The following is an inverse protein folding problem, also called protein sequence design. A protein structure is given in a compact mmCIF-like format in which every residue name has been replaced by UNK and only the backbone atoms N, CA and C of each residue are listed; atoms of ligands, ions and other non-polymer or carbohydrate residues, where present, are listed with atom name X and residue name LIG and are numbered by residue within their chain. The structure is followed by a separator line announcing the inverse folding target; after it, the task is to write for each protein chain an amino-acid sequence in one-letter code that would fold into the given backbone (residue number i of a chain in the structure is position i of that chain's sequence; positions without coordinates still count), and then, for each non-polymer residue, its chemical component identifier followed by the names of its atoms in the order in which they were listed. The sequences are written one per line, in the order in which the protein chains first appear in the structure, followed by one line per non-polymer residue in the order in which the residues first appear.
data_IF_602795028796
#
_entry.id   IF_602795028796
#
_cell.length_a   1.000
_cell.length_b   1.000
_cell.length_c   1.000
_cell.angle_alpha   90.00
_cell.angle_beta   90.00
_cell.angle_gamma   90.00
#
_symmetry.space_group_name_H-M   'P 1'
#
loop_
_entity.id
_entity.type
_entity.pdbx_description
1 polymer ?
#
# COMPACT_ATOMS: atom_id res chain seq x y z
N UNK A 1 -4.79 11.37 10.52
CA UNK A 1 -4.31 10.30 10.20
C UNK A 1 -5.05 9.13 10.94
N UNK A 2 -5.30 8.35 10.23
CA UNK A 2 -6.66 7.07 11.42
C UNK A 2 -5.98 6.29 10.90
N UNK A 3 -4.70 5.57 11.87
CA UNK A 3 -4.51 4.61 12.14
C UNK A 3 -5.45 3.58 12.74
N UNK A 4 -5.26 1.73 12.51
CA UNK A 4 -5.61 0.85 13.26
C UNK A 4 -4.62 0.47 13.81
N UNK A 5 -5.43 0.44 15.59
CA UNK A 5 -4.91 -0.24 16.59
C UNK A 5 -4.75 -1.47 16.57
N UNK A 6 -5.36 -2.31 16.23
CA UNK A 6 -6.05 -3.51 16.50
C UNK A 6 -5.85 -4.03 14.82
N UNK A 7 -5.88 -5.17 14.70
CA UNK A 7 -6.14 -6.17 13.60
C UNK A 7 -7.50 -6.95 13.60
N UNK A 8 -8.34 -6.52 12.21
CA UNK A 8 -9.53 -7.01 12.11
C UNK A 8 -9.64 -8.58 11.77
N UNK A 9 -10.65 -9.32 12.15
CA UNK A 9 -10.38 -10.99 12.07
C UNK A 9 -9.62 -11.12 11.07
N UNK A 10 -9.90 -10.94 9.73
CA UNK A 10 -9.43 -11.21 8.23
C UNK A 10 -8.60 -10.61 7.75
N UNK A 11 -7.80 -9.51 8.42
CA UNK A 11 -6.87 -9.14 7.97
C UNK A 11 -5.57 -9.85 7.74
N UNK A 12 -4.40 -9.19 6.95
CA UNK A 12 -3.80 -10.50 6.71
C UNK A 12 -2.42 -8.73 8.02
N UNK A 13 -1.18 -9.42 8.71
CA UNK A 13 -0.07 -8.29 9.54
C UNK A 13 1.00 -8.93 8.65
N UNK A 14 1.58 -7.88 8.42
CA UNK A 14 2.44 -7.76 7.62
C UNK A 14 3.70 -7.08 8.79
N UNK A 15 4.61 -7.45 9.23
CA UNK A 15 6.05 -6.62 9.88
C UNK A 15 7.14 -6.57 9.31
N UNK A 16 7.48 -5.38 8.71
CA UNK A 16 8.72 -5.34 8.10
C UNK A 16 9.59 -4.13 8.33
N UNK A 17 10.85 -4.02 8.24
CA UNK A 17 11.34 -3.13 8.87
C UNK A 17 11.28 -2.04 10.46
N UNK A 18 10.38 -3.10 11.43
CA UNK A 18 9.98 -2.43 12.72
C UNK A 18 8.29 -2.11 12.34
N UNK A 19 8.08 -2.09 11.30
CA UNK A 19 6.55 -1.36 10.92
C UNK A 19 5.78 -2.38 10.77
N UNK A 20 4.49 -2.11 11.38
CA UNK A 20 3.25 -2.90 11.63
C UNK A 20 2.09 -2.62 10.19
N UNK A 21 1.88 -3.33 9.51
CA UNK A 21 0.77 -3.24 8.82
C UNK A 21 -0.01 -4.18 8.56
N UNK A 22 -1.26 -3.71 8.37
CA UNK A 22 -2.95 -4.59 8.28
C UNK A 22 -3.38 -4.62 6.90
N UNK A 23 -3.70 -5.61 6.44
CA UNK A 23 -4.29 -5.51 4.88
C UNK A 23 -5.16 -6.50 5.11
N UNK A 24 -6.69 -5.66 4.49
CA UNK A 24 -7.64 -6.48 4.22
C UNK A 24 -7.89 -7.77 3.46
N UNK A 25 -8.58 -8.67 3.60
CA UNK A 25 -8.38 -9.75 2.87
C UNK A 25 -8.69 -9.69 1.51
N UNK A 26 -9.80 -8.88 1.07
CA UNK A 26 -10.18 -8.34 -0.43
C UNK A 26 -9.24 -7.75 -0.92
N UNK A 27 -8.36 -6.94 -0.26
CA UNK A 27 -7.15 -6.18 -1.01
C UNK A 27 -5.95 -7.35 -1.18
N UNK A 28 -5.93 -8.14 -0.25
CA UNK A 28 -4.49 -8.93 -0.37
C UNK A 28 -4.28 -9.60 -2.22
N UNK A 29 -5.49 -9.66 -2.30
CA UNK A 29 -5.37 -10.44 -3.94
C UNK A 29 -4.92 -9.22 -5.50
N UNK A 30 -5.38 -7.60 -4.94
CA UNK A 30 -4.95 -6.50 -5.48
C UNK A 30 -3.27 -6.35 -5.32
N UNK A 31 -2.74 -6.66 -4.14
CA UNK A 31 -1.84 -6.17 -3.74
C UNK A 31 -0.49 -6.97 -3.95
N UNK A 32 -0.99 -8.71 -4.38
CA UNK A 32 -0.29 -9.18 -4.63
C UNK A 32 0.68 -9.38 -5.71
N UNK A 33 2.19 -9.30 -4.86
CA UNK A 33 3.25 -8.24 -5.98
C UNK A 33 3.54 -7.19 -6.05
N UNK A 34 2.96 -6.17 -4.87
CA UNK A 34 3.25 -4.64 -4.97
C UNK A 34 4.36 -4.55 -3.70
N UNK A 35 4.99 -4.02 -4.43
CA UNK A 35 6.24 -2.85 -3.51
C UNK A 35 5.86 -1.51 -3.54
N UNK A 36 5.94 -1.07 -1.92
CA UNK A 36 5.55 -0.07 -1.36
C UNK A 36 6.72 1.01 -1.27
N UNK A 37 7.11 2.08 -1.39
CA UNK A 37 8.60 2.68 -1.41
C UNK A 37 7.84 4.52 -0.76
N UNK A 38 8.60 5.03 -0.01
CA UNK A 38 8.65 6.11 0.11
C UNK A 38 9.53 7.35 -0.22
N UNK A 39 8.98 7.58 -1.68
CA UNK A 39 9.50 8.89 -1.86
C UNK A 39 9.65 10.42 -1.57
N UNK A 40 11.08 10.48 -1.18
CA UNK A 40 11.25 12.36 -0.90
C UNK A 40 11.91 12.91 -1.71
N UNK A 41 11.35 14.11 -2.82
CA UNK A 41 12.05 14.88 -3.76
C UNK A 41 11.90 16.11 -2.77
N UNK A 42 12.33 17.37 -3.74
CA UNK A 42 12.96 18.74 -3.28
C UNK A 42 11.32 19.22 -3.21
N UNK A 43 10.07 18.45 -4.04
CA UNK A 43 8.67 19.28 -4.24
C UNK A 43 7.90 18.36 -2.99
N UNK A 44 8.16 16.79 -2.90
CA UNK A 44 7.07 16.10 -2.67
C UNK A 44 7.37 15.14 -1.66
N UNK A 45 6.85 14.49 -0.72
CA UNK A 45 6.52 13.14 0.13
C UNK A 45 5.69 12.59 0.13
N UNK A 46 6.05 10.97 -1.01
CA UNK A 46 4.49 10.35 -0.91
C UNK A 46 5.18 8.69 -1.20
N UNK A 47 4.53 7.95 -0.78
CA UNK A 47 3.92 6.69 -1.00
C UNK A 47 3.77 6.20 -2.02
N UNK A 48 4.87 5.69 -3.02
CA UNK A 48 4.75 4.93 -4.54
C UNK A 48 4.35 3.36 -4.50
N UNK A 49 3.24 2.98 -5.14
CA UNK A 49 2.71 1.65 -4.98
C UNK A 49 3.34 1.38 -6.35
N UNK A 50 4.09 0.58 -6.69
CA UNK A 50 4.50 -0.63 -7.99
C UNK A 50 4.14 -1.70 -7.66
N UNK A 51 2.96 -1.92 -8.94
CA UNK A 51 2.41 -3.32 -8.93
C UNK A 51 2.26 -3.68 -10.24
N UNK A 52 3.05 -5.04 -10.30
CA UNK A 52 3.37 -5.67 -11.63
C UNK A 52 1.65 -5.87 -12.28
N UNK A 53 0.69 -5.89 -12.14
CA UNK A 53 -0.54 -6.33 -12.21
C UNK A 53 -1.66 -4.99 -12.57
N UNK A 54 -0.96 -3.50 -12.12
CA UNK A 54 -1.62 -2.27 -12.21
C UNK A 54 -1.63 -1.82 -13.91
N UNK A 55 -2.67 -1.89 -14.97
CA UNK A 55 -3.01 -1.74 -15.71
C UNK A 55 -2.98 -0.02 -16.24
N UNK A 56 -3.02 0.93 -15.40
CA UNK A 56 -3.24 2.37 -15.04
C UNK A 56 -3.39 2.97 -13.57
N UNK A 57 -1.85 4.18 -13.49
CA UNK A 57 -2.35 4.70 -12.19
C UNK A 57 -3.11 5.91 -12.84
N UNK A 58 -3.27 6.53 -12.37
CA UNK A 58 -4.01 8.08 -12.38
C UNK A 58 -2.38 8.94 -11.98
N UNK A 59 -2.62 10.25 -12.62
CA UNK A 59 -1.94 11.21 -13.43
C UNK A 59 -1.24 11.69 -11.99
N UNK A 60 -2.10 11.28 -10.65
CA UNK A 60 -1.80 11.96 -9.07
C UNK A 60 -0.97 10.97 -8.79
N UNK A 61 -0.98 10.11 -8.89
CA UNK A 61 -0.53 8.62 -8.12
C UNK A 61 -1.66 8.10 -7.17
N UNK A 62 -2.92 8.69 -6.60
CA UNK A 62 -3.51 8.15 -5.19
C UNK A 62 -4.57 7.33 -5.79
N UNK A 63 -4.72 6.53 -7.35
CA UNK A 63 -5.60 5.63 -7.38
C UNK A 63 -4.68 5.06 -8.37
N UNK A 64 -5.04 3.39 -8.89
CA UNK A 64 -4.53 2.29 -9.96
C UNK A 64 -6.03 1.59 -10.09
N UNK A 65 -5.75 1.14 -10.95
CA UNK A 65 -6.43 -0.16 -11.43
C UNK A 65 -5.52 -1.19 -11.99
N UNK A 66 -6.00 -2.44 -11.62
CA UNK A 66 -5.72 -3.67 -11.60
C UNK A 66 -6.47 -4.10 -12.81
#
# INVERSE_FOLDING_TARGET
LDYVVEKAKFDEKVEQDGVKIFIDAKAQLTLLGTEMDFMHTKLASEFVFNNPNIKGTCGCGESFSV
#
